data_IF_838190083269
#
_entry.id   IF_838190083269
#
_cell.length_a   1.000
_cell.length_b   1.000
_cell.length_c   1.000
_cell.angle_alpha   90.00
_cell.angle_beta   90.00
_cell.angle_gamma   90.00
#
_symmetry.space_group_name_H-M   'P 1'
#
loop_
_entity.id
_entity.type
_entity.pdbx_description
1 polymer ?
#
# COMPACT_ATOMS: atom_id res chain seq x y z
N UNK A 1 -19.28 15.85 4.59
CA UNK A 1 -20.41 15.27 5.50
C UNK A 1 -19.92 14.98 7.07
N UNK A 2 -18.78 14.30 7.21
CA UNK A 2 -18.22 13.88 8.55
C UNK A 2 -18.28 15.10 9.07
N UNK A 3 -17.36 16.13 8.96
CA UNK A 3 -16.89 17.41 9.84
C UNK A 3 -18.57 18.42 9.90
N UNK A 4 -19.65 18.03 8.86
CA UNK A 4 -20.75 18.62 9.15
C UNK A 4 -21.70 17.96 10.55
N UNK A 5 -21.46 16.96 10.55
CA UNK A 5 -22.37 15.76 11.60
C UNK A 5 -21.70 15.49 12.87
N UNK A 6 -20.11 15.98 13.05
CA UNK A 6 -19.34 16.49 14.09
C UNK A 6 -19.51 17.85 15.39
N UNK A 7 -20.14 18.76 14.09
CA UNK A 7 -19.53 20.10 14.03
C UNK A 7 -18.46 20.33 14.33
N UNK A 8 -17.11 20.01 13.68
CA UNK A 8 -15.67 20.31 13.55
C UNK A 8 -15.78 21.65 12.70
N UNK A 9 -14.95 22.62 12.99
CA UNK A 9 -14.05 23.40 12.05
C UNK A 9 -13.54 22.75 11.29
N UNK A 10 -13.93 23.07 9.98
CA UNK A 10 -13.05 22.18 8.62
C UNK A 10 -12.49 22.75 7.71
N UNK A 11 -10.95 22.64 7.49
CA UNK A 11 -10.48 23.27 6.48
C UNK A 11 -9.96 22.43 5.44
N UNK A 12 -10.41 22.29 4.22
CA UNK A 12 -9.60 21.78 3.06
C UNK A 12 -8.49 22.38 2.16
N UNK A 13 -7.83 21.31 1.59
CA UNK A 13 -6.30 21.48 1.34
C UNK A 13 -6.44 20.55 -0.26
N UNK A 14 -6.09 21.28 -1.40
CA UNK A 14 -6.14 20.99 -2.42
C UNK A 14 -4.47 21.13 -2.50
N UNK A 15 -4.06 19.90 -3.68
CA UNK A 15 -3.06 19.78 -4.40
C UNK A 15 -2.80 20.22 -5.51
N UNK A 16 -2.45 21.01 -6.41
CA UNK A 16 -2.91 21.10 -7.64
C UNK A 16 -1.07 20.45 -8.56
N UNK A 17 -1.13 19.97 -9.50
CA UNK A 17 -0.03 19.20 -10.14
C UNK A 17 1.07 20.11 -10.57
N UNK A 18 1.05 21.66 -10.51
CA UNK A 18 2.14 22.75 -11.12
C UNK A 18 3.12 22.61 -9.59
N UNK A 19 2.38 23.14 -8.38
CA UNK A 19 2.85 22.76 -6.73
C UNK A 19 3.67 21.33 -6.34
N UNK A 20 2.72 20.41 -6.87
CA UNK A 20 3.53 19.39 -6.85
C UNK A 20 4.91 19.23 -7.70
N UNK A 21 5.34 19.48 -8.40
CA UNK A 21 6.27 19.42 -9.00
C UNK A 21 7.53 20.54 -9.52
N UNK A 22 7.22 21.67 -8.99
CA UNK A 22 8.04 22.91 -7.92
C UNK A 22 8.50 22.47 -6.75
N UNK A 23 7.28 21.34 -5.81
CA UNK A 23 8.18 21.71 -4.58
C UNK A 23 8.56 20.05 -4.56
N UNK A 24 8.85 19.34 -5.46
CA UNK A 24 9.90 18.20 -5.52
C UNK A 24 11.14 18.18 -4.80
N UNK A 25 12.07 18.80 -5.45
CA UNK A 25 13.19 19.39 -4.69
C UNK A 25 12.91 19.48 -3.26
N UNK A 26 12.09 20.28 -2.58
CA UNK A 26 12.16 20.77 -1.43
C UNK A 26 12.07 19.25 -0.73
N UNK A 27 10.91 18.68 -1.29
CA UNK A 27 10.55 17.77 -0.31
C UNK A 27 11.98 16.41 -0.40
N UNK A 28 12.73 16.22 -1.15
CA UNK A 28 13.48 15.78 -1.06
C UNK A 28 14.80 16.41 -0.52
N UNK A 29 14.91 17.70 -0.35
CA UNK A 29 16.28 17.83 0.77
C UNK A 29 14.95 18.13 2.52
N UNK A 30 14.02 18.02 2.67
CA UNK A 30 13.41 18.01 4.13
C UNK A 30 13.80 16.78 4.05
N UNK A 31 13.35 15.45 3.16
CA UNK A 31 13.68 14.11 4.00
C UNK A 31 15.55 13.81 3.73
N UNK A 32 15.99 14.07 2.71
CA UNK A 32 17.25 14.15 3.19
C UNK A 32 17.65 12.48 2.34
N UNK A 33 16.61 11.88 1.33
CA UNK A 33 16.11 10.81 0.88
C UNK A 33 15.77 10.74 -0.65
N UNK A 34 14.73 10.07 -1.61
CA UNK A 34 14.37 9.77 -2.77
C UNK A 34 12.99 10.00 -2.41
N UNK A 35 12.08 10.42 -2.91
CA UNK A 35 10.96 10.65 -2.55
C UNK A 35 10.18 8.92 -2.73
N UNK A 36 9.74 8.09 -1.23
CA UNK A 36 9.25 7.01 -1.79
C UNK A 36 8.44 6.60 -2.36
N UNK A 37 6.91 7.82 -1.95
CA UNK A 37 5.91 7.57 -2.86
C UNK A 37 5.23 9.18 -2.78
N UNK A 38 3.64 9.47 -3.95
CA UNK A 38 3.96 10.83 -3.95
C UNK A 38 3.51 11.62 -2.76
N UNK A 39 2.42 10.91 -2.05
CA UNK A 39 1.66 11.47 -0.90
C UNK A 39 2.65 11.89 0.03
N UNK A 40 3.75 12.16 0.26
CA UNK A 40 4.67 12.80 0.81
C UNK A 40 4.49 14.23 0.54
N UNK A 41 4.02 14.97 -0.28
CA UNK A 41 3.83 16.10 -0.71
C UNK A 41 2.51 16.82 -0.35
N UNK A 42 1.56 16.03 -0.47
CA UNK A 42 -0.17 16.31 0.14
C UNK A 42 0.29 16.23 1.72
N UNK A 43 0.63 15.57 2.75
CA UNK A 43 1.00 15.95 4.19
C UNK A 43 1.92 17.31 4.55
N UNK A 44 3.13 17.56 3.26
CA UNK A 44 3.96 18.74 3.88
C UNK A 44 2.99 19.98 3.21
N UNK A 45 2.16 19.97 3.03
CA UNK A 45 1.51 20.74 2.60
C UNK A 45 0.20 21.20 3.17
N UNK A 46 -0.48 20.40 4.10
CA UNK A 46 -1.59 19.97 5.01
C UNK A 46 -0.92 20.36 6.08
N UNK A 47 0.03 19.92 6.54
CA UNK A 47 1.34 20.63 7.96
C UNK A 47 1.08 21.48 8.02
N UNK A 48 1.69 22.07 6.61
CA UNK A 48 2.20 23.55 7.01
C UNK A 48 0.81 24.89 7.19
N UNK A 49 -0.42 24.13 6.56
CA UNK A 49 -1.64 24.82 7.01
C UNK A 49 -1.82 24.10 7.93
N UNK A 50 -2.14 23.48 8.78
CA UNK A 50 -2.32 23.09 9.92
C UNK A 50 -1.41 23.94 11.36
N UNK A 51 -0.04 24.04 11.01
CA UNK A 51 0.89 24.94 12.18
C UNK A 51 -0.27 26.35 12.46
N UNK A 52 -0.11 26.91 11.98
CA UNK A 52 -1.00 27.97 11.62
C UNK A 52 -2.54 28.32 12.70
N UNK A 53 -2.93 27.09 13.47
CA UNK A 53 -3.65 26.77 14.14
C UNK A 53 -3.35 26.16 15.14
N UNK A 54 -2.99 25.15 15.26
CA UNK A 54 -2.23 24.14 15.92
C UNK A 54 -0.77 23.47 15.95
N UNK A 55 -0.33 23.06 17.14
CA UNK A 55 1.04 22.10 17.14
C UNK A 55 0.95 20.70 17.23
N UNK A 56 -0.15 19.91 17.37
CA UNK A 56 -0.18 18.70 17.59
C UNK A 56 -1.17 18.44 16.89
N UNK A 57 -1.49 17.37 16.26
CA UNK A 57 -2.70 16.89 15.37
C UNK A 57 -2.75 15.43 15.63
N UNK A 58 -4.01 14.67 15.52
CA UNK A 58 -3.80 12.98 15.27
C UNK A 58 -4.13 12.47 13.80
N UNK A 59 -3.43 11.73 13.89
CA UNK A 59 -3.52 11.09 12.51
C UNK A 59 -4.36 9.27 12.44
N UNK A 60 -4.92 9.07 11.12
CA UNK A 60 -5.60 7.60 11.62
C UNK A 60 -4.17 6.78 11.26
N UNK A 61 -3.24 6.69 11.06
CA UNK A 61 -2.28 5.48 10.79
C UNK A 61 -1.97 4.62 11.12
N UNK A 62 -1.79 3.10 10.94
CA UNK A 62 -1.98 2.07 11.70
C UNK A 62 -2.77 1.18 11.68
N UNK A 63 -4.20 1.97 11.36
CA UNK A 63 -5.87 1.66 11.89
C UNK A 63 -5.70 0.12 10.07
N UNK A 64 -5.29 0.78 9.05
CA UNK A 64 -5.47 -0.19 7.77
C UNK A 64 -4.08 -1.29 8.20
N UNK A 65 -2.71 -1.40 8.77
CA UNK A 65 -2.07 -2.27 9.21
C UNK A 65 -2.90 -3.43 10.37
N UNK A 66 -3.06 -2.58 11.61
CA UNK A 66 -3.99 -3.59 12.06
C UNK A 66 -5.22 -4.33 12.20
N UNK A 67 -6.05 -3.29 11.80
CA UNK A 67 -7.38 -4.16 11.13
C UNK A 67 -7.73 -4.68 9.97
N UNK A 68 -6.79 -4.68 9.10
CA UNK A 68 -6.89 -5.13 7.57
C UNK A 68 -7.92 -4.38 6.69
N UNK A 69 -7.11 -3.42 5.97
CA UNK A 69 -7.19 -2.40 5.39
C UNK A 69 -6.81 -3.00 3.80
N UNK A 70 -5.87 -3.19 3.39
CA UNK A 70 -5.24 -3.50 2.41
C UNK A 70 -6.08 -4.52 1.66
N UNK A 71 -6.43 -4.11 0.56
CA UNK A 71 -6.95 -5.30 -0.34
C UNK A 71 -6.09 -6.37 -1.20
N UNK A 72 -4.96 -5.70 -1.52
CA UNK A 72 -3.98 -6.36 -2.86
C UNK A 72 -2.96 -7.12 -2.05
N UNK A 73 -2.61 -6.73 -0.58
CA UNK A 73 -1.61 -7.73 -0.14
C UNK A 73 -1.65 -8.27 1.28
N UNK A 74 -2.70 -7.79 2.05
CA UNK A 74 -3.23 -8.45 3.44
C UNK A 74 -4.02 -9.61 3.26
N UNK A 75 -5.16 -9.63 1.87
CA UNK A 75 -5.54 -10.98 1.50
C UNK A 75 -5.33 -11.41 0.64
N UNK A 76 -4.04 -11.61 0.45
CA UNK A 76 -3.00 -12.57 -0.55
C UNK A 76 -3.11 -13.80 -0.21
N UNK A 77 -3.52 -13.97 1.08
CA UNK A 77 -3.21 -15.25 1.81
C UNK A 77 -4.49 -15.90 1.54
N UNK A 78 -5.45 -15.35 1.33
CA UNK A 78 -6.72 -15.98 0.75
C UNK A 78 -6.56 -16.49 -0.82
N UNK A 79 -6.17 -15.85 -1.58
CA UNK A 79 -5.40 -15.89 -2.84
C UNK A 79 -4.94 -17.26 -3.01
N UNK A 80 -3.68 -17.10 -2.38
CA UNK A 80 -2.28 -18.30 -1.96
C UNK A 80 -3.04 -19.46 -1.39
N UNK A 81 -3.97 -19.57 -0.54
CA UNK A 81 -4.48 -20.57 0.32
C UNK A 81 -5.29 -21.50 -0.70
N UNK A 82 -6.32 -20.06 -1.74
CA UNK A 82 -6.86 -20.70 -2.49
C UNK A 82 -6.52 -21.82 -3.69
N UNK A 83 -5.77 -21.39 -4.38
CA UNK A 83 -4.65 -21.83 -5.24
C UNK A 83 -4.32 -23.00 -4.90
N UNK A 84 -3.51 -23.24 -3.37
CA UNK A 84 -2.87 -23.97 -2.93
C UNK A 84 -3.87 -25.85 -2.88
N UNK A 85 -5.13 -24.99 -2.23
CA UNK A 85 -6.24 -26.20 -2.10
C UNK A 85 -6.60 -26.72 -3.60
N UNK A 86 -6.64 -25.75 -4.60
CA UNK A 86 -7.34 -26.51 -6.20
C UNK A 86 -5.76 -26.80 -6.80
N UNK A 87 -4.82 -27.46 -5.83
CA UNK A 87 -3.60 -27.57 -6.64
C UNK A 87 -3.72 -28.61 -8.01
N UNK A 88 -4.56 -29.51 -7.55
CA UNK A 88 -5.32 -30.28 -8.59
C UNK A 88 -5.81 -30.05 -10.47
N UNK A 89 -6.46 -28.41 -9.93
CA UNK A 89 -6.63 -27.87 -11.27
C UNK A 89 -5.73 -26.77 -11.99
N UNK A 90 -4.81 -26.16 -10.40
CA UNK A 90 -4.20 -25.02 -11.07
C UNK A 90 -3.05 -25.42 -12.34
N UNK A 91 -2.87 -26.36 -12.91
CA UNK A 91 -2.49 -26.68 -13.80
C UNK A 91 -2.99 -26.41 -15.37
N UNK A 92 -4.31 -26.33 -15.21
CA UNK A 92 -5.24 -25.88 -16.41
C UNK A 92 -5.35 -24.01 -16.45
N UNK A 93 -4.86 -23.74 -17.69
CA UNK A 93 -5.33 -22.01 -17.42
C UNK A 93 -6.59 -21.73 -17.87
N UNK A 94 -7.45 -22.68 -18.01
CA UNK A 94 -9.04 -23.15 -17.65
C UNK A 94 -9.68 -22.93 -16.96
N UNK A 95 -9.52 -23.53 -15.54
CA UNK A 95 -9.50 -23.37 -13.78
C UNK A 95 -8.78 -22.08 -13.53
N UNK A 96 -7.38 -21.57 -13.91
CA UNK A 96 -7.03 -20.88 -13.34
C UNK A 96 -7.67 -19.57 -13.87
N UNK A 97 -8.29 -19.54 -14.69
CA UNK A 97 -8.95 -18.00 -15.42
C UNK A 97 -10.66 -18.66 -14.62
N UNK A 98 -11.25 -19.42 -14.31
CA UNK A 98 -12.53 -19.79 -13.33
C UNK A 98 -12.49 -19.18 -12.15
N UNK A 99 -11.05 -19.67 -11.42
CA UNK A 99 -10.83 -19.63 -10.10
C UNK A 99 -10.17 -18.36 -10.04
N UNK A 100 -9.84 -17.35 -10.83
CA UNK A 100 -8.82 -15.82 -11.14
C UNK A 100 -7.94 -16.15 -9.59
N UNK A 101 -7.27 -17.18 -10.17
CA UNK A 101 -6.02 -17.61 -9.74
C UNK A 101 -4.51 -17.25 -10.74
N UNK A 102 -3.84 -16.27 -9.82
CA UNK A 102 -2.49 -15.94 -10.49
C UNK A 102 -1.86 -16.87 -11.67
N UNK A 103 -2.14 -16.84 -12.82
CA UNK A 103 -1.27 -17.80 -14.32
C UNK A 103 0.18 -17.62 -13.97
N UNK A 104 0.88 -16.15 -13.66
CA UNK A 104 2.27 -15.91 -13.61
C UNK A 104 2.87 -16.18 -12.19
N UNK A 105 2.34 -16.97 -11.44
CA UNK A 105 3.09 -17.49 -10.03
C UNK A 105 2.90 -18.63 -9.73
N UNK A 106 3.92 -19.43 -9.62
CA UNK A 106 3.74 -21.15 -9.30
C UNK A 106 3.98 -21.32 -7.99
N UNK A 107 2.31 -21.35 -7.67
CA UNK A 107 2.08 -22.25 -6.27
C UNK A 107 2.68 -23.71 -5.92
N UNK A 108 3.11 -24.25 -7.10
CA UNK A 108 3.87 -25.42 -6.18
C UNK A 108 5.08 -25.80 -5.91
N UNK A 109 6.00 -24.78 -6.51
CA UNK A 109 7.42 -24.62 -6.80
C UNK A 109 7.14 -23.16 -4.96
N UNK A 110 6.74 -22.34 -5.02
CA UNK A 110 6.65 -21.45 -4.00
C UNK A 110 5.80 -21.45 -3.06
N UNK A 111 6.58 -20.77 -1.91
CA UNK A 111 5.79 -20.67 -0.39
C UNK A 111 4.85 -19.24 -0.03
N UNK A 112 4.53 -19.09 0.71
CA UNK A 112 4.00 -18.33 1.10
C UNK A 112 4.23 -16.93 0.86
N UNK A 113 5.78 -16.70 1.72
CA UNK A 113 6.34 -16.02 1.41
C UNK A 113 6.80 -15.33 0.12
N UNK A 114 6.86 -16.11 -0.93
CA UNK A 114 6.77 -15.34 -2.29
C UNK A 114 6.23 -14.78 -2.68
N UNK A 115 4.92 -15.78 -2.58
CA UNK A 115 3.13 -15.02 -3.04
C UNK A 115 3.39 -13.53 -2.65
N UNK A 116 3.56 -13.06 -1.53
CA UNK A 116 3.33 -12.22 -0.38
C UNK A 116 3.96 -10.85 -1.22
N UNK A 117 5.65 -11.13 -1.20
CA UNK A 117 6.68 -10.25 -1.99
C UNK A 117 6.06 -10.22 -3.64
N UNK A 118 5.85 -11.48 -4.33
CA UNK A 118 4.75 -10.93 -5.51
C UNK A 118 3.64 -9.97 -5.31
N UNK A 119 2.93 -10.10 -4.90
CA UNK A 119 1.80 -9.02 -4.12
C UNK A 119 2.30 -8.10 -3.80
N UNK A 120 3.00 -7.57 -3.15
CA UNK A 120 3.50 -6.50 -2.07
C UNK A 120 4.30 -5.70 -3.50
N UNK A 121 5.39 -6.10 -4.42
CA UNK A 121 6.63 -5.33 -4.83
C UNK A 121 5.06 -4.78 -6.16
N UNK A 122 5.40 -3.56 -6.83
CA UNK A 122 5.27 -2.82 -7.66
C UNK A 122 5.89 -3.57 -9.43
N UNK A 123 6.76 -3.80 -8.67
CA UNK A 123 7.83 -4.35 -9.93
C UNK A 123 8.35 -5.45 -9.12
N UNK A 124 8.52 -6.22 -9.96
CA UNK A 124 9.10 -8.00 -10.16
C UNK A 124 10.66 -7.30 -10.08
N UNK A 125 11.51 -8.10 -9.16
CA UNK A 125 12.71 -8.12 -8.96
C UNK A 125 13.52 -8.21 -10.42
N UNK A 126 13.07 -9.22 -11.36
CA UNK A 126 13.48 -8.98 -12.92
C UNK A 126 13.37 -7.76 -13.31
N UNK A 127 12.52 -6.99 -13.28
CA UNK A 127 11.89 -5.58 -13.84
C UNK A 127 13.12 -4.53 -13.04
N UNK A 128 13.04 -4.78 -11.82
CA UNK A 128 14.10 -3.64 -11.11
C UNK A 128 15.93 -4.18 -11.55
N UNK A 129 16.13 -5.49 -11.54
CA UNK A 129 17.19 -5.70 -12.24
C UNK A 129 17.44 -5.06 -13.94
N UNK A 130 16.40 -5.26 -14.31
CA UNK A 130 16.56 -4.68 -15.90
C UNK A 130 16.75 -2.78 -15.54
N UNK A 131 15.91 -2.39 -15.07
CA UNK A 131 15.76 -1.07 -14.91
C UNK A 131 16.95 -0.44 -14.49
N UNK A 132 17.60 -1.32 -13.33
CA UNK A 132 19.15 -0.69 -12.81
C UNK A 132 20.22 -0.98 -13.81
N UNK A 133 21.04 0.03 -13.57
CA UNK A 133 22.33 -0.34 -14.89
C UNK A 133 22.99 -2.14 -14.48
N UNK A 134 23.29 -2.60 -15.33
CA UNK A 134 23.87 -3.75 -14.69
C UNK A 134 25.24 -3.98 -13.81
N UNK A 135 26.17 -3.42 -13.65
CA UNK A 135 27.21 -2.72 -13.02
C UNK A 135 26.87 -2.47 -11.13
N UNK A 136 25.69 -1.81 -11.13
CA UNK A 136 24.78 -1.93 -10.19
C UNK A 136 24.00 -3.09 -9.31
N UNK A 137 23.40 -3.30 -10.20
CA UNK A 137 22.54 -4.55 -9.97
C UNK A 137 23.08 -5.76 -9.74
N UNK A 138 24.24 -5.86 -10.14
CA UNK A 138 24.91 -7.22 -9.58
C UNK A 138 25.63 -7.01 -8.39
N UNK A 139 25.75 -5.55 -7.47
CA UNK A 139 26.09 -5.47 -6.46
C UNK A 139 24.53 -5.93 -5.09
N UNK A 140 23.52 -5.72 -5.61
CA UNK A 140 22.29 -5.69 -5.12
C UNK A 140 22.21 -7.53 -4.71
N UNK A 141 22.07 -7.72 -3.44
CA UNK A 141 21.62 -9.06 -2.67
C UNK A 141 19.88 -8.70 -2.60
N UNK A 142 19.10 -9.44 -3.43
CA UNK A 142 17.76 -8.95 -3.40
C UNK A 142 17.21 -10.26 -1.75
N UNK A 143 18.15 -11.19 -1.83
CA UNK A 143 17.54 -12.12 -0.13
C UNK A 143 18.34 -11.17 0.83
N UNK A 144 19.03 -10.25 1.22
CA UNK A 144 18.82 -9.34 2.15
C UNK A 144 18.13 -8.28 2.28
N UNK A 145 17.62 -7.96 1.38
CA UNK A 145 16.61 -6.91 0.65
C UNK A 145 15.02 -7.37 1.72
N UNK A 146 15.01 -9.08 1.34
CA UNK A 146 13.82 -9.43 2.01
C UNK A 146 14.06 -10.28 3.53
N UNK A 147 15.31 -10.16 3.80
CA UNK A 147 15.77 -10.91 5.29
C UNK A 147 15.15 -10.15 6.21
N UNK A 148 14.41 -8.91 6.51
CA UNK A 148 13.90 -8.38 7.88
C UNK A 148 12.16 -9.06 7.75
N UNK A 149 11.99 -9.22 6.32
CA UNK A 149 9.93 -9.77 6.07
C UNK A 149 10.30 -11.23 6.66
N UNK A 150 11.26 -12.18 5.91
CA UNK A 150 11.70 -13.46 5.93
C UNK A 150 11.57 -13.77 7.65
N UNK A 151 12.29 -13.19 8.47
CA UNK A 151 12.92 -12.86 9.26
C UNK A 151 11.34 -12.84 10.50
N UNK A 152 10.53 -12.28 10.40
CA UNK A 152 8.75 -12.42 10.58
C UNK A 152 8.20 -13.28 10.67
N UNK A 153 8.07 -13.59 9.35
CA UNK A 153 7.59 -14.99 8.65
C UNK A 153 7.79 -16.37 9.79
N UNK A 154 9.66 -16.60 9.43
CA UNK A 154 10.31 -17.70 10.66
C UNK A 154 9.40 -17.56 12.23
N UNK A 155 9.51 -16.24 12.75
CA UNK A 155 9.67 -15.80 13.88
C UNK A 155 7.69 -16.40 14.51
N UNK A 156 7.12 -16.35 13.53
CA UNK A 156 5.22 -16.53 13.44
C UNK A 156 4.67 -17.25 12.51
N UNK A 157 5.77 -18.43 12.00
CA UNK A 157 5.39 -19.67 11.31
C UNK A 157 4.38 -20.56 11.47
N UNK A 158 3.68 -20.49 12.70
CA UNK A 158 2.25 -21.15 13.74
C UNK A 158 1.62 -20.26 13.64
N UNK A 159 1.66 -19.26 13.02
CA UNK A 159 0.25 -18.24 12.81
C UNK A 159 -0.02 -18.68 11.64
N UNK A 160 -1.74 -18.43 10.94
CA UNK A 160 -1.93 -18.46 9.75
C UNK A 160 -1.51 -17.01 8.82
N UNK A 161 -1.02 -17.82 7.46
CA UNK A 161 -0.79 -16.92 6.47
C UNK A 161 -1.68 -15.63 6.79
N UNK A 162 -2.98 -15.76 6.85
CA UNK A 162 -3.74 -14.32 7.11
C UNK A 162 -2.91 -13.23 8.21
N UNK A 163 -2.72 -14.07 9.50
CA UNK A 163 -2.39 -13.20 10.50
C UNK A 163 -0.27 -13.04 10.16
N UNK A 164 -0.40 -13.52 9.76
CA UNK A 164 1.27 -13.33 8.91
C UNK A 164 1.40 -12.66 8.23
N UNK A 165 0.37 -12.34 7.04
CA UNK A 165 0.39 -11.11 5.80
C UNK A 165 0.15 -9.62 6.93
N UNK A 166 -0.70 -10.03 7.93
CA UNK A 166 -1.03 -8.90 8.99
C UNK A 166 0.75 -8.34 9.51
N UNK A 167 1.06 -9.26 9.88
CA UNK A 167 2.23 -9.03 10.93
C UNK A 167 3.66 -8.33 10.35
N UNK A 168 3.78 -8.74 8.76
CA UNK A 168 4.56 -8.27 8.17
C UNK A 168 4.18 -7.10 7.46
N UNK A 169 3.27 -6.47 7.67
CA UNK A 169 2.87 -4.94 7.32
C UNK A 169 3.22 -4.16 8.49
N UNK A 170 2.75 -4.82 9.93
CA UNK A 170 2.59 -4.01 11.31
C UNK A 170 4.25 -3.68 11.33
N UNK A 171 5.37 -4.69 10.95
CA UNK A 171 6.82 -5.14 10.98
C UNK A 171 7.97 -3.99 10.21
N UNK A 172 7.07 -4.12 8.87
CA UNK A 172 8.15 -3.22 7.92
C UNK A 172 7.19 -2.49 7.27
N UNK A 173 5.70 -2.51 6.44
CA UNK A 173 5.34 -1.53 5.75
C UNK A 173 4.88 -0.40 6.69
N UNK A 174 4.58 -0.41 7.96
CA UNK A 174 4.57 0.72 8.75
C UNK A 174 5.24 1.81 8.80
N UNK A 175 6.11 1.34 9.43
CA UNK A 175 7.78 2.16 9.24
C UNK A 175 7.82 3.25 8.33
N UNK A 176 7.64 2.78 7.22
CA UNK A 176 7.65 3.73 5.76
C UNK A 176 6.61 4.82 6.03
N UNK A 177 5.39 4.18 6.21
CA UNK A 177 4.15 5.09 6.93
C UNK A 177 4.65 6.22 7.67
N UNK A 178 5.37 5.83 9.13
CA UNK A 178 5.36 6.50 9.97
C UNK A 178 6.57 7.86 9.72
N UNK A 179 7.69 7.21 9.11
CA UNK A 179 8.27 8.24 8.71
C UNK A 179 7.94 9.24 7.85
N UNK A 180 6.98 9.13 6.93
CA UNK A 180 6.78 9.73 6.00
C UNK A 180 6.07 10.60 6.64
N UNK A 181 5.00 10.41 7.71
CA UNK A 181 4.06 11.01 8.34
C UNK A 181 4.98 12.51 9.19
N UNK A 182 5.89 11.63 9.79
CA UNK A 182 6.49 12.18 10.88
C UNK A 182 7.69 13.60 9.68
N UNK A 183 8.43 13.41 9.03
CA UNK A 183 9.18 13.94 8.40
C UNK A 183 8.25 15.21 7.83
N UNK A 184 7.21 14.83 7.32
CA UNK A 184 6.37 15.68 6.24
C UNK A 184 5.55 16.86 7.51
N UNK A 185 5.47 16.27 8.58
CA UNK A 185 5.03 17.17 9.39
C UNK A 185 5.40 17.71 10.93
N UNK A 186 6.82 17.32 10.82
CA UNK A 186 8.03 17.84 11.27
C UNK A 186 8.72 19.07 10.50
N UNK A 187 8.75 18.84 9.23
CA UNK A 187 8.86 19.89 8.15
C UNK A 187 8.37 21.49 9.14
N UNK A 188 7.40 21.60 9.61
CA UNK A 188 6.57 22.18 9.69
C UNK A 188 6.46 22.73 11.10
N UNK A 189 7.18 21.78 12.53
CA UNK A 189 6.87 22.04 13.57
C UNK A 189 5.86 21.61 13.99
N UNK A 190 4.90 20.53 13.54
CA UNK A 190 3.37 19.84 13.79
C UNK A 190 3.89 18.55 14.30
N UNK A 191 3.73 18.16 15.42
CA UNK A 191 3.75 16.62 15.91
C UNK A 191 2.42 15.98 15.96
N UNK A 192 2.94 15.06 14.88
CA UNK A 192 1.71 13.85 14.98
C UNK A 192 1.03 12.78 15.54
N UNK A 193 0.52 13.11 16.02
CA UNK A 193 0.02 11.03 17.00
C UNK A 193 -0.64 10.82 16.53
N UNK A 194 -0.21 9.03 16.35
CA UNK A 194 -1.10 7.75 15.98
C UNK A 194 -1.53 7.48 16.76
N UNK A 195 -3.36 7.36 17.54
CA UNK A 195 -3.52 6.99 18.86
C UNK A 195 -3.58 5.25 18.22
N UNK A 196 -3.84 4.71 17.13
CA UNK A 196 -3.92 3.02 16.67
C UNK A 196 -2.74 2.52 17.00
N UNK A 197 -1.85 3.25 17.14
CA UNK A 197 -0.85 2.36 17.22
C UNK A 197 -0.16 3.06 19.24
N UNK A 198 -0.84 2.66 19.86
CA UNK A 198 -1.00 3.04 21.32
C UNK A 198 -0.96 1.34 21.42
N UNK A 199 -0.07 0.67 21.93
CA UNK A 199 0.96 -0.12 22.54
C UNK A 199 -0.39 -1.38 23.08
N UNK A 200 -1.14 -0.89 24.20
CA UNK A 200 -2.33 -1.51 25.06
C UNK A 200 -3.13 -2.26 23.53
N UNK A 201 -3.46 -0.94 22.74
CA UNK A 201 -4.12 -1.33 21.64
C UNK A 201 -3.76 -2.36 20.55
N UNK A 202 -2.23 -2.03 20.21
CA UNK A 202 -1.59 -2.77 19.36
C UNK A 202 -1.67 -4.29 20.04
N UNK A 203 -1.41 -4.92 21.38
CA UNK A 203 -1.13 -5.90 22.13
C UNK A 203 -2.59 -6.53 22.09
N UNK A 204 -3.93 -6.40 22.29
CA UNK A 204 -5.17 -6.55 22.44
C UNK A 204 -5.56 -6.42 21.04
N UNK A 205 -4.93 -6.25 19.48
CA UNK A 205 -5.64 -6.13 18.12
C UNK A 205 -5.23 -7.74 18.23
N UNK A 206 -3.70 -7.61 18.14
CA UNK A 206 -2.77 -8.62 17.65
C UNK A 206 -3.59 -10.10 18.34
N UNK A 207 -3.82 -10.67 19.32
CA UNK A 207 -4.80 -11.32 20.28
C UNK A 207 -6.38 -11.61 19.10
N UNK A 208 -6.79 -10.53 18.67
CA UNK A 208 -8.24 -10.89 18.22
C UNK A 208 -7.81 -11.39 16.63
N UNK A 209 -8.70 -12.39 16.53
CA UNK A 209 -8.89 -13.36 15.38
C UNK A 209 -8.82 -12.53 13.81
N UNK A 210 -8.30 -13.04 13.21
CA UNK A 210 -8.31 -12.21 11.62
C UNK A 210 -9.48 -12.02 11.44
N UNK A 211 -10.64 -13.08 11.58
CA UNK A 211 -12.23 -12.88 11.02
C UNK A 211 -13.08 -11.73 11.95
N UNK A 212 -12.56 -11.49 12.61
CA UNK A 212 -12.85 -10.42 13.39
C UNK A 212 -12.00 -8.65 12.63
N UNK A 213 -11.11 -8.80 11.97
CA UNK A 213 -10.77 -7.72 11.33
C UNK A 213 -11.09 -7.78 9.76
N UNK A 214 -11.68 -8.78 8.97
CA UNK A 214 -11.93 -8.82 8.08
C UNK A 214 -13.03 -10.24 8.08
N UNK A 215 -14.35 -9.52 7.71
CA UNK A 215 -15.55 -10.11 7.47
C UNK A 215 -16.51 -10.91 6.44
N UNK A 216 -16.71 -12.09 5.96
CA UNK A 216 -17.34 -12.09 4.52
C UNK A 216 -19.03 -11.55 5.14
N UNK A 217 -19.64 -10.83 3.93
CA UNK A 217 -20.72 -10.38 3.82
C UNK A 217 -21.86 -11.32 4.41
N UNK A 218 -21.60 -12.62 3.78
CA UNK A 218 -22.44 -13.46 3.52
C UNK A 218 -21.68 -14.89 3.35
N UNK A 219 -22.22 -16.33 3.74
CA UNK A 219 -22.02 -17.37 3.00
C UNK A 219 -21.70 -17.38 1.69
N UNK A 220 -22.92 -16.78 0.84
CA UNK A 220 -22.68 -16.96 -0.64
C UNK A 220 -21.83 -15.95 -1.23
N UNK A 221 -21.53 -14.70 -0.53
CA UNK A 221 -20.51 -13.90 -0.78
C UNK A 221 -18.92 -14.46 -0.38
N UNK A 222 -18.96 -15.31 0.36
CA UNK A 222 -17.88 -16.09 0.50
C UNK A 222 -17.53 -17.38 -1.05
N UNK A 223 -18.18 -17.67 -0.78
CA UNK A 223 -18.61 -18.76 -2.20
C UNK A 223 -18.08 -18.11 -3.25
N UNK A 224 -18.67 -17.04 -3.51
CA UNK A 224 -18.43 -16.52 -4.69
C UNK A 224 -16.60 -15.61 -5.13
N UNK A 225 -16.61 -15.66 -3.41
CA UNK A 225 -15.11 -14.78 -3.87
C UNK A 225 -14.36 -16.13 -4.41
N UNK A 226 -14.53 -16.99 -3.76
CA UNK A 226 -13.93 -18.62 -4.80
C UNK A 226 -13.74 -18.24 -6.43
N UNK A 227 -14.22 -17.33 -6.82
CA UNK A 227 -14.51 -17.30 -8.36
C UNK A 227 -13.77 -15.45 -8.80
N UNK A 228 -13.20 -14.69 -7.72
CA UNK A 228 -12.46 -13.74 -7.49
C UNK A 228 -11.04 -13.71 -7.43
N UNK A 229 -10.39 -13.13 -7.11
CA UNK A 229 -9.05 -12.56 -7.00
C UNK A 229 -9.72 -11.55 -5.41
N UNK A 230 -8.18 -11.37 -4.72
CA UNK A 230 -8.60 -10.49 -3.54
C UNK A 230 -8.84 -8.99 -4.05
N UNK A 231 -8.18 -8.62 -4.95
CA UNK A 231 -8.35 -7.06 -5.04
C UNK A 231 -9.66 -6.98 -5.94
N UNK A 232 -10.91 -8.36 -6.44
CA UNK A 232 -12.04 -7.80 -7.00
C UNK A 232 -12.74 -8.01 -6.15
N UNK A 233 -12.58 -9.16 -5.17
CA UNK A 233 -14.00 -9.32 -4.09
C UNK A 233 -13.84 -8.59 -2.77
N UNK A 234 -12.63 -7.90 -2.66
CA UNK A 234 -12.54 -6.91 -1.56
C UNK A 234 -13.76 -5.67 -1.29
N UNK A 235 -14.04 -5.22 -0.30
CA UNK A 235 -15.24 -4.61 -0.13
C UNK A 235 -16.99 -5.05 -0.71
N UNK A 236 -16.74 -5.65 -2.06
CA UNK A 236 -17.58 -6.47 -2.25
C UNK A 236 -18.81 -7.30 -1.73
N UNK A 237 -17.41 -8.62 -1.42
CA UNK A 237 -18.17 -10.03 -0.59
C UNK A 237 -17.96 -9.75 0.52
N UNK A 238 -16.58 -9.22 1.03
CA UNK A 238 -16.35 -8.94 2.25
C UNK A 238 -16.23 -7.70 2.97
N UNK A 239 -16.01 -7.47 4.63
CA UNK A 239 -16.23 -6.32 4.94
C UNK A 239 -14.97 -6.05 5.75
N UNK A 240 -13.93 -4.99 5.19
CA UNK A 240 -12.50 -4.61 5.91
C UNK A 240 -12.60 -3.95 7.04
N UNK A 241 -11.95 -3.88 8.18
CA UNK A 241 -11.81 -3.37 9.37
C UNK A 241 -13.21 -3.53 10.06
N UNK A 242 -13.31 -5.11 9.71
CA UNK A 242 -14.82 -4.93 10.43
C UNK A 242 -14.94 -4.51 11.62
N UNK A 243 -14.60 -4.68 13.00
CA UNK A 243 -14.35 -4.71 14.12
C UNK A 243 -14.12 -3.15 13.98
N UNK A 244 -13.70 -2.06 13.37
CA UNK A 244 -13.29 -0.66 13.59
C UNK A 244 -14.89 -0.10 13.53
N UNK A 245 -15.39 -0.61 12.17
CA UNK A 245 -16.26 -0.45 11.14
C UNK A 245 -17.70 -0.61 12.71
N UNK A 246 -17.70 -1.67 13.27
CA UNK A 246 -18.84 -1.88 14.03
C UNK A 246 -18.75 -1.00 15.46
N UNK A 247 -17.47 -0.42 15.82
CA UNK A 247 -17.11 0.61 17.01
C UNK A 247 -17.73 2.06 16.30
N UNK A 248 -17.63 1.95 14.96
CA UNK A 248 -17.78 3.78 13.95
C UNK A 248 -19.31 3.35 14.33
N UNK A 249 -19.86 2.74 13.71
CA UNK A 249 -21.67 2.42 13.72
C UNK A 249 -22.74 2.70 15.12
N UNK A 250 -21.76 2.75 16.11
CA UNK A 250 -22.25 3.20 17.21
C UNK A 250 -21.92 4.73 17.49
N UNK A 251 -21.14 5.40 16.72
CA UNK A 251 -20.66 6.92 16.98
C UNK A 251 -21.03 7.90 15.84
N UNK A 252 -20.79 7.27 14.53
CA UNK A 252 -21.39 7.86 13.30
C UNK A 252 -22.24 7.48 12.61
N UNK A 253 -22.74 7.96 11.56
CA UNK A 253 -23.87 7.58 10.96
C UNK A 253 -23.89 6.64 9.64
N UNK A 254 -24.60 5.65 9.86
CA UNK A 254 -24.48 4.34 8.68
C UNK A 254 -23.96 4.29 7.79
N UNK A 255 -24.03 6.29 7.12
CA UNK A 255 -23.43 5.96 5.81
C UNK A 255 -21.84 6.25 5.58
N UNK A 256 -21.72 7.03 6.75
CA UNK A 256 -20.82 6.65 7.09
C UNK A 256 -19.74 5.58 7.23
N UNK A 257 -20.28 5.19 8.37
CA UNK A 257 -19.43 3.58 8.64
C UNK A 257 -19.51 2.38 7.48
N UNK A 258 -20.42 2.34 6.42
CA UNK A 258 -20.74 1.78 5.38
C UNK A 258 -19.77 2.07 4.53
N UNK A 259 -19.26 3.02 4.42
CA UNK A 259 -18.81 3.24 2.94
C UNK A 259 -17.42 2.51 2.73
N UNK A 260 -17.56 2.41 1.33
CA UNK A 260 -16.23 1.43 0.87
C UNK A 260 -14.76 2.28 1.54
N UNK A 261 -13.66 1.71 1.56
CA UNK A 261 -12.56 2.90 1.46
C UNK A 261 -12.30 3.67 0.29
N UNK A 262 -12.11 4.84 0.57
CA UNK A 262 -11.31 5.62 -0.43
C UNK A 262 -10.13 5.25 0.17
N UNK A 263 -8.75 4.76 -0.30
CA UNK A 263 -7.10 5.62 -0.25
C UNK A 263 -7.58 6.82 -0.35
N UNK A 264 -5.86 7.22 -0.06
CA UNK A 264 -5.39 8.55 -0.26
C UNK A 264 -4.94 8.89 -2.03
N UNK A 265 -6.20 9.19 -2.78
CA UNK A 265 -5.50 9.36 -3.85
C UNK A 265 -4.69 10.30 -4.56
N UNK A 266 -3.96 10.24 -5.39
CA UNK A 266 -3.75 11.30 -6.22
C UNK A 266 -3.62 10.90 -7.46
N UNK A 267 -4.13 11.67 -8.41
CA UNK A 267 -4.36 11.82 -10.10
C UNK A 267 -2.95 11.37 -10.89
N UNK A 268 -2.30 10.44 -10.46
CA UNK A 268 -0.46 10.37 -10.57
C UNK A 268 -0.39 9.87 -11.77
N UNK A 269 -1.42 9.33 -12.57
CA UNK A 269 -1.55 8.63 -14.19
C UNK A 269 -1.41 10.05 -15.02
N UNK A 270 -2.40 10.90 -14.68
CA UNK A 270 -2.23 11.88 -15.50
C UNK A 270 -0.93 13.44 -15.26
N UNK A 271 -0.74 13.08 -13.72
CA UNK A 271 0.99 14.14 -13.76
C UNK A 271 1.74 13.74 -14.16
N UNK A 272 2.10 12.19 -14.35
CA UNK A 272 3.38 11.26 -14.57
C UNK A 272 3.27 11.35 -16.39
N UNK A 273 1.95 12.08 -17.13
CA UNK A 273 2.42 12.42 -18.27
C UNK A 273 3.03 13.78 -18.40
N UNK A 274 3.12 14.65 -17.68
CA UNK A 274 3.79 15.79 -17.69
C UNK A 274 5.45 15.60 -18.29
N UNK A 275 5.53 16.79 -19.39
CA UNK A 275 6.93 16.73 -19.78
C UNK A 275 7.86 16.63 -19.15
N UNK A 276 7.59 17.35 -18.07
CA UNK A 276 8.64 17.63 -16.75
C UNK A 276 9.30 16.37 -16.31
N UNK A 277 8.43 15.06 -16.45
CA UNK A 277 9.34 13.74 -15.98
C UNK A 277 9.89 13.63 -17.10
N UNK A 278 9.46 13.92 -17.82
CA UNK A 278 10.22 13.32 -19.33
C UNK A 278 11.61 13.61 -19.51
N UNK A 279 11.66 15.27 -18.91
CA UNK A 279 12.81 16.06 -19.08
C UNK A 279 13.73 15.93 -17.57
N UNK A 280 13.04 15.84 -16.54
CA UNK A 280 13.75 14.96 -15.46
C UNK A 280 14.52 13.56 -15.86
N UNK A 281 13.69 12.38 -15.68
CA UNK A 281 14.22 11.51 -15.91
C UNK A 281 15.37 11.35 -17.15
N UNK A 282 15.31 11.65 -18.53
CA UNK A 282 15.94 11.92 -19.15
C UNK A 282 17.14 12.80 -19.80
N UNK A 283 17.39 13.92 -18.67
CA UNK A 283 18.08 14.61 -18.60
C UNK A 283 19.52 14.23 -18.16
N UNK A 284 20.14 14.77 -18.67
CA UNK A 284 21.60 14.56 -18.93
C UNK A 284 22.59 14.07 -17.64
N UNK A 285 22.33 15.12 -16.69
CA UNK A 285 22.85 15.02 -15.45
C UNK A 285 22.37 13.70 -14.53
N UNK A 286 20.99 13.23 -14.85
CA UNK A 286 20.82 12.14 -14.40
C UNK A 286 21.22 10.81 -15.47
N UNK A 287 21.35 10.54 -16.36
CA UNK A 287 21.80 9.90 -16.90
C UNK A 287 23.32 9.08 -16.91
N UNK A 288 24.42 10.67 -16.92
CA UNK A 288 25.44 10.72 -16.68
C UNK A 288 25.78 9.96 -15.25
N UNK A 289 24.76 9.80 -14.25
CA UNK A 289 24.97 8.99 -13.17
C UNK A 289 25.18 7.40 -13.16
N UNK A 290 24.64 6.53 -14.26
CA UNK A 290 24.90 5.36 -14.73
C UNK A 290 24.06 4.83 -13.79
N UNK A 291 23.35 5.26 -12.84
CA UNK A 291 21.98 4.09 -12.40
C UNK A 291 20.96 3.52 -12.77
N UNK A 292 20.51 4.14 -13.53
CA UNK A 292 19.51 3.30 -14.53
C UNK A 292 19.83 3.10 -16.38
N UNK A 293 19.02 1.68 -16.70
CA UNK A 293 18.84 2.28 -17.84
C UNK A 293 18.15 2.75 -18.80
N UNK A 294 18.44 3.49 -19.60
CA UNK A 294 17.93 4.46 -20.67
C UNK A 294 17.02 3.68 -21.18
N UNK A 295 17.29 3.25 -21.50
CA UNK A 295 16.03 2.44 -22.55
C UNK A 295 14.91 1.64 -21.64
N UNK A 296 15.35 1.34 -20.65
CA UNK A 296 14.16 1.08 -19.81
C UNK A 296 12.78 2.20 -19.12
N UNK A 297 14.03 3.22 -19.16
CA UNK A 297 13.18 4.13 -18.56
C UNK A 297 12.79 5.02 -19.68
N UNK A 298 13.02 4.72 -21.10
CA UNK A 298 11.93 5.33 -22.08
C UNK A 298 10.66 4.36 -22.40
N UNK A 299 11.06 2.91 -22.22
CA UNK A 299 9.89 2.03 -22.52
C UNK A 299 8.92 2.46 -21.21
N UNK A 300 9.17 2.75 -20.09
CA UNK A 300 8.37 3.24 -19.03
C UNK A 300 7.32 4.19 -19.45
N UNK A 301 8.09 4.80 -19.70
CA UNK A 301 7.57 6.61 -20.03
C UNK A 301 6.17 6.08 -21.19
N UNK A 302 7.19 5.56 -22.51
CA UNK A 302 6.26 5.19 -23.15
C UNK A 302 4.90 3.96 -23.08
N UNK A 303 5.05 3.27 -21.85
CA UNK A 303 4.15 2.63 -21.31
C UNK A 303 3.10 3.35 -20.29
N UNK A 304 3.32 3.81 -19.80
CA UNK A 304 2.10 4.63 -18.89
C UNK A 304 1.71 5.70 -20.02
N UNK A 305 1.85 5.90 -20.62
CA UNK A 305 1.26 6.68 -21.93
C UNK A 305 -0.01 5.55 -22.56
N UNK A 306 -0.08 4.92 -22.88
CA UNK A 306 -0.29 4.04 -23.20
C UNK A 306 -1.59 3.10 -22.44
N UNK A 307 -0.98 3.09 -21.14
CA UNK A 307 -1.83 2.04 -19.93
C UNK A 307 -2.72 3.09 -19.26
N UNK A 308 -4.71 2.97 -19.65
CA UNK A 308 -5.67 3.70 -18.77
C UNK A 308 -5.08 2.99 -17.42
N UNK A 309 -5.59 3.64 -16.26
CA UNK A 309 -5.49 3.43 -15.45
C UNK A 309 -6.61 1.90 -14.71
N UNK A 310 -5.70 1.08 -14.04
CA UNK A 310 -6.27 -0.06 -13.66
C UNK A 310 -7.35 -0.11 -12.20
N UNK A 311 -7.19 1.32 -11.47
CA UNK A 311 -7.66 1.46 -10.41
C UNK A 311 -9.14 1.72 -10.27
#
# INVERSE_FOLDING_TARGET
>A
LIAKYIGSDHTEVTVEKNEFFENLLNIIKIKNAPLSIPHEYPIYKLSKKIKESVKVVLSGEGADEFFGGYARVQKSAFDFIKARNLKFFSNSEFFKKIFSIDSEFNFQKNDFSDYFFYKYNWFSFNEIDNLINKNISDQINIEKVKEPWIAILKKYKSCSNYDQSLLMFQANHLQCLLDRLDLMTMANSVEARVPFLDHELIEFINTVPFKFKIKWKSKISKFKSLFSNNFKFSEIYDINKYLLRKIGEKHLPKKISSEKKLGFPLPMDDWMKDSRVKEILLDKKTLDRKIFNKNMIEKLIDFENKVKDPY
#
